data_IF_136362670742
#
_entry.id   IF_136362670742
#
_cell.length_a   1.000
_cell.length_b   1.000
_cell.length_c   1.000
_cell.angle_alpha   90.00
_cell.angle_beta   90.00
_cell.angle_gamma   90.00
#
_symmetry.space_group_name_H-M   'P 1'
#
loop_
_entity.id
_entity.type
_entity.pdbx_description
1 polymer ?
#
# COMPACT_ATOMS: atom_id res chain seq x y z
N UNK A 1 11.37 16.44 29.59
CA UNK A 1 12.26 16.34 28.44
C UNK A 1 11.19 15.48 27.47
N UNK A 2 10.20 16.01 26.15
CA UNK A 2 9.79 14.99 25.51
C UNK A 2 10.44 14.35 24.64
N UNK A 3 10.58 12.82 24.41
CA UNK A 3 11.08 12.31 23.58
C UNK A 3 11.05 12.34 22.05
N UNK A 4 9.77 12.75 21.85
CA UNK A 4 9.64 12.79 20.02
C UNK A 4 9.69 13.92 19.38
N UNK A 5 10.24 15.32 20.27
CA UNK A 5 11.02 16.69 19.93
C UNK A 5 11.89 16.00 18.87
N UNK A 6 12.99 14.90 19.30
CA UNK A 6 14.43 14.89 17.97
C UNK A 6 13.82 14.14 17.11
N UNK A 7 13.03 12.96 17.08
CA UNK A 7 12.28 12.50 16.02
C UNK A 7 11.60 13.38 14.94
N UNK A 8 10.41 14.08 15.04
CA UNK A 8 10.03 15.46 14.62
C UNK A 8 11.03 16.26 14.19
N UNK A 9 12.10 16.63 14.42
CA UNK A 9 13.14 17.74 13.75
C UNK A 9 13.60 16.62 12.84
N UNK A 10 14.32 15.32 13.24
CA UNK A 10 14.64 14.47 11.57
C UNK A 10 13.90 14.27 10.46
N UNK A 11 12.90 13.94 11.02
CA UNK A 11 11.82 13.43 10.12
C UNK A 11 11.55 14.71 9.12
N UNK A 12 11.46 16.31 9.72
CA UNK A 12 10.91 17.30 8.82
C UNK A 12 12.46 17.43 8.49
N UNK A 13 13.26 17.49 8.71
CA UNK A 13 14.80 17.62 8.13
C UNK A 13 14.93 17.06 6.49
N UNK A 14 14.78 15.34 6.86
CA UNK A 14 14.61 14.38 5.68
C UNK A 14 13.16 14.48 4.59
N UNK A 15 12.74 15.34 5.19
CA UNK A 15 11.14 15.32 4.38
C UNK A 15 11.11 16.63 3.64
N UNK A 16 11.82 17.29 3.77
CA UNK A 16 12.27 18.62 3.08
C UNK A 16 13.82 18.20 1.83
N UNK A 17 14.56 17.44 2.44
CA UNK A 17 15.63 16.60 1.52
C UNK A 17 14.59 15.99 0.52
N UNK A 18 13.99 14.97 0.91
CA UNK A 18 13.00 14.33 0.14
C UNK A 18 12.36 15.03 -1.49
N UNK A 19 11.34 16.15 -0.63
CA UNK A 19 10.99 17.13 -1.32
C UNK A 19 11.52 17.70 -2.41
N UNK A 20 13.09 18.23 -2.14
CA UNK A 20 14.11 18.82 -2.88
C UNK A 20 14.67 17.48 -4.19
N UNK A 21 14.95 16.56 -3.32
CA UNK A 21 15.17 15.28 -4.71
C UNK A 21 14.06 15.23 -5.96
N UNK A 22 12.67 14.63 -4.93
CA UNK A 22 11.43 14.60 -6.44
C UNK A 22 11.64 15.82 -6.95
N UNK A 23 11.10 17.00 -6.27
CA UNK A 23 11.93 18.30 -7.59
C UNK A 23 12.37 18.05 -8.73
N UNK A 24 13.71 17.74 -8.64
CA UNK A 24 14.94 18.09 -9.23
C UNK A 24 14.74 16.35 -10.46
N UNK A 25 13.97 14.94 -10.02
CA UNK A 25 13.48 14.11 -10.89
C UNK A 25 12.14 14.05 -11.71
N UNK A 26 11.63 14.99 -11.57
CA UNK A 26 10.47 15.45 -11.95
C UNK A 26 10.63 15.26 -13.89
N UNK A 27 11.56 15.70 -14.12
CA UNK A 27 12.23 15.76 -15.65
C UNK A 27 12.44 14.83 -16.39
N UNK A 28 12.77 13.10 -15.39
CA UNK A 28 12.97 12.23 -16.32
C UNK A 28 11.95 10.97 -16.21
N UNK A 29 11.06 11.60 -15.87
CA UNK A 29 9.76 10.48 -15.36
C UNK A 29 8.88 10.22 -16.42
N UNK A 30 9.18 10.35 -17.96
CA UNK A 30 8.52 9.83 -18.97
C UNK A 30 9.09 9.03 -19.95
N UNK A 31 10.21 8.35 -19.47
CA UNK A 31 10.79 7.15 -20.09
C UNK A 31 10.51 5.68 -18.49
N UNK A 32 9.15 5.32 -19.01
CA UNK A 32 9.62 3.74 -18.55
C UNK A 32 8.80 3.32 -17.46
N UNK A 33 7.76 3.49 -17.07
CA UNK A 33 6.74 2.71 -16.28
C UNK A 33 6.88 0.88 -16.36
N UNK A 34 6.67 0.99 -17.30
CA UNK A 34 7.07 -0.45 -17.63
C UNK A 34 8.48 -1.14 -17.32
N UNK A 35 9.14 -0.17 -17.25
CA UNK A 35 10.40 -0.99 -17.11
C UNK A 35 10.44 -0.54 -15.49
N UNK A 36 10.19 -0.16 -14.78
CA UNK A 36 9.71 0.30 -13.23
C UNK A 36 9.39 -1.36 -13.08
N UNK A 37 7.76 -1.59 -14.12
CA UNK A 37 7.79 -3.27 -12.87
C UNK A 37 8.45 -3.93 -13.34
N UNK A 38 8.84 -3.91 -14.89
CA UNK A 38 9.89 -5.24 -14.90
C UNK A 38 11.44 -5.00 -14.23
N UNK A 39 11.56 -3.93 -13.58
CA UNK A 39 12.71 -3.92 -12.23
C UNK A 39 12.05 -4.24 -10.92
N UNK A 40 10.65 -4.21 -10.50
CA UNK A 40 10.00 -4.51 -9.48
C UNK A 40 10.20 -6.13 -9.70
N UNK A 41 9.48 -6.73 -10.82
CA UNK A 41 9.55 -7.81 -11.09
C UNK A 41 10.29 -8.87 -10.61
N UNK A 42 11.80 -8.34 -11.09
CA UNK A 42 13.05 -9.05 -10.78
C UNK A 42 13.34 -8.56 -9.54
N UNK A 43 13.23 -7.56 -8.20
CA UNK A 43 13.60 -7.80 -7.14
C UNK A 43 12.75 -7.98 -5.91
N UNK A 44 11.44 -8.41 -6.67
CA UNK A 44 10.66 -9.08 -5.52
C UNK A 44 10.98 -10.81 -5.48
N UNK A 45 12.17 -11.10 -6.07
CA UNK A 45 12.16 -12.52 -6.51
C UNK A 45 12.48 -13.33 -5.48
N UNK A 46 13.46 -12.59 -4.47
CA UNK A 46 13.67 -13.29 -3.23
C UNK A 46 13.06 -13.12 -1.79
N UNK A 47 11.66 -12.01 -1.84
CA UNK A 47 10.91 -12.17 -1.11
C UNK A 47 9.81 -12.86 -1.16
N UNK A 48 9.44 -12.46 -2.56
CA UNK A 48 8.09 -12.95 -3.04
C UNK A 48 8.33 -14.38 -3.68
N UNK A 49 6.47 -15.40 -4.12
CA UNK A 49 7.19 -15.90 -5.17
C UNK A 49 6.66 -15.68 -6.48
N UNK A 50 7.32 -16.43 -7.46
CA UNK A 50 7.40 -16.42 -8.96
C UNK A 50 5.61 -15.83 -9.22
N UNK A 51 5.48 -14.26 -9.80
CA UNK A 51 4.63 -14.39 -10.83
C UNK A 51 3.79 -15.07 -11.47
N UNK A 52 2.53 -15.43 -11.52
CA UNK A 52 2.03 -16.42 -12.77
C UNK A 52 2.57 -15.74 -14.34
N UNK A 53 2.47 -16.04 -15.28
CA UNK A 53 2.82 -15.09 -16.17
C UNK A 53 1.23 -14.91 -16.69
N UNK A 54 1.35 -13.89 -17.51
CA UNK A 54 0.63 -12.54 -17.55
C UNK A 54 1.07 -11.22 -18.33
N UNK A 55 -0.42 -10.75 -19.53
CA UNK A 55 0.47 -9.47 -20.20
C UNK A 55 -0.56 -8.45 -19.27
N UNK A 56 0.16 -7.75 -19.34
CA UNK A 56 -0.16 -6.26 -18.55
C UNK A 56 -0.21 -5.04 -19.79
N UNK A 57 -0.60 -3.96 -19.51
CA UNK A 57 -0.39 -2.69 -20.03
C UNK A 57 -0.63 -1.35 -18.94
N UNK A 58 0.40 -0.56 -19.56
CA UNK A 58 0.12 0.78 -18.08
C UNK A 58 -0.78 1.51 -19.24
N UNK A 59 -1.37 2.73 -18.80
CA UNK A 59 -2.58 3.41 -19.52
C UNK A 59 -2.29 4.68 -18.76
N UNK A 60 -3.10 5.63 -19.23
CA UNK A 60 -2.92 6.89 -19.05
C UNK A 60 -4.54 6.79 -18.71
N UNK A 61 -4.81 7.47 -17.74
CA UNK A 61 -6.38 8.07 -17.00
C UNK A 61 -6.93 9.19 -18.57
N UNK A 62 -7.92 8.96 -18.42
CA UNK A 62 -8.49 9.87 -19.92
C UNK A 62 -8.74 10.87 -19.24
N UNK A 63 -7.93 12.67 -20.20
CA UNK A 63 -7.94 14.17 -19.63
C UNK A 63 -9.11 14.75 -18.61
N UNK A 64 -10.56 14.25 -19.20
CA UNK A 64 -11.50 15.17 -18.64
C UNK A 64 -11.93 14.22 -17.13
N UNK A 65 -11.21 12.57 -16.59
CA UNK A 65 -11.34 12.42 -15.61
C UNK A 65 -10.22 12.27 -14.63
N UNK A 66 -9.28 13.08 -14.91
CA UNK A 66 -8.20 13.07 -14.29
C UNK A 66 -8.25 13.75 -12.47
N UNK A 67 -8.69 14.85 -13.15
CA UNK A 67 -9.64 15.44 -11.51
C UNK A 67 -10.31 15.12 -10.65
N UNK A 68 -11.26 13.43 -11.09
CA UNK A 68 -11.85 12.59 -10.07
C UNK A 68 -11.31 11.08 -9.85
N UNK A 69 -10.26 11.25 -10.59
CA UNK A 69 -9.72 9.39 -10.61
C UNK A 69 -8.27 9.68 -9.39
N UNK A 70 -8.11 8.70 -8.59
CA UNK A 70 -7.05 8.45 -8.09
C UNK A 70 -5.50 8.55 -8.80
N UNK A 71 -4.41 9.00 -8.29
CA UNK A 71 -2.93 9.44 -8.74
C UNK A 71 -2.93 7.63 -9.55
N UNK A 72 -3.39 6.88 -9.03
CA UNK A 72 -3.16 5.30 -10.13
C UNK A 72 -4.57 4.10 -9.49
N UNK A 73 -4.74 3.07 -10.92
CA UNK A 73 -5.24 2.33 -9.90
C UNK A 73 -5.34 1.02 -11.18
N UNK A 74 -5.39 -0.03 -10.53
CA UNK A 74 -5.15 -1.20 -10.87
C UNK A 74 -6.91 -1.76 -11.51
N UNK A 75 -7.11 -1.73 -12.61
CA UNK A 75 -8.60 -2.15 -13.52
C UNK A 75 -8.58 -3.82 -13.17
N UNK A 76 -8.97 -4.47 -12.07
CA UNK A 76 -9.72 -5.94 -11.94
C UNK A 76 -10.12 -6.32 -13.21
N UNK A 77 -9.68 -7.47 -13.76
CA UNK A 77 -9.82 -8.03 -15.23
C UNK A 77 -11.05 -8.77 -14.69
N UNK A 78 -12.20 -9.12 -15.50
CA UNK A 78 -13.33 -9.78 -15.81
C UNK A 78 -12.88 -11.29 -15.43
N UNK A 79 -13.61 -11.55 -14.57
CA UNK A 79 -13.57 -12.90 -13.40
C UNK A 79 -13.28 -14.15 -14.61
N UNK A 80 -13.89 -14.65 -15.92
CA UNK A 80 -14.01 -15.44 -16.68
C UNK A 80 -12.51 -15.66 -17.92
N UNK A 81 -11.76 -14.00 -17.91
CA UNK A 81 -11.38 -13.85 -18.49
C UNK A 81 -9.30 -14.30 -18.49
N UNK A 82 -9.77 -12.90 -16.78
CA UNK A 82 -8.75 -12.75 -15.98
C UNK A 82 -7.53 -11.77 -16.96
N UNK A 83 -8.61 -11.02 -18.21
CA UNK A 83 -7.21 -10.18 -18.99
C UNK A 83 -8.64 -9.37 -19.42
N UNK A 84 -8.18 -7.95 -19.65
CA UNK A 84 -6.92 -7.62 -19.69
C UNK A 84 -6.66 -7.45 -18.30
N UNK A 85 -5.19 -6.57 -17.83
CA UNK A 85 -4.67 -6.51 -16.55
C UNK A 85 -4.21 -5.07 -16.91
N UNK A 86 -5.10 -3.90 -16.70
CA UNK A 86 -4.43 -2.74 -16.71
C UNK A 86 -4.03 -2.27 -15.74
N UNK A 87 -3.20 -1.10 -15.44
CA UNK A 87 -3.09 0.15 -14.56
C UNK A 87 -2.47 0.89 -15.16
N UNK A 88 -3.69 2.09 -14.20
CA UNK A 88 -4.29 3.71 -15.11
C UNK A 88 -2.98 4.18 -14.02
N UNK A 89 -2.51 5.05 -14.92
CA UNK A 89 -1.89 6.42 -14.39
C UNK A 89 -2.22 7.74 -14.43
N UNK A 90 -2.99 8.45 -13.64
CA UNK A 90 -3.16 9.88 -13.55
C UNK A 90 -1.96 10.86 -13.38
N UNK A 91 -2.06 11.56 -15.04
CA UNK A 91 -1.17 12.26 -14.85
C UNK A 91 -1.69 14.04 -13.73
N UNK A 92 -2.26 13.83 -13.56
CA UNK A 92 -2.63 15.41 -12.96
C UNK A 92 -1.94 15.05 -12.03
N UNK A 93 -1.70 13.98 -10.99
CA UNK A 93 -0.89 13.81 -9.77
C UNK A 93 0.28 13.90 -9.90
N UNK A 94 1.19 14.17 -11.15
CA UNK A 94 2.06 14.79 -11.65
C UNK A 94 3.65 13.54 -10.38
N UNK A 95 3.03 11.86 -10.55
CA UNK A 95 4.22 11.82 -9.51
C UNK A 95 5.57 11.49 -10.07
N UNK A 96 6.96 10.95 -9.59
CA UNK A 96 8.00 10.73 -9.98
C UNK A 96 8.58 9.98 -8.83
N UNK A 97 9.85 9.44 -9.51
CA UNK A 97 11.05 9.10 -8.58
C UNK A 97 10.22 8.34 -7.62
N UNK A 98 10.29 8.19 -6.06
CA UNK A 98 9.75 7.21 -5.17
C UNK A 98 8.74 6.76 -5.14
N UNK A 99 7.97 8.26 -5.49
CA UNK A 99 6.31 7.81 -5.51
C UNK A 99 5.93 7.02 -6.59
N UNK A 100 6.42 7.30 -7.87
CA UNK A 100 5.59 6.74 -9.18
C UNK A 100 6.12 5.09 -8.76
N UNK A 101 7.38 4.93 -8.12
CA UNK A 101 8.12 3.33 -8.06
C UNK A 101 7.24 3.00 -7.07
N UNK A 102 6.64 3.59 -5.72
CA UNK A 102 6.14 2.80 -5.09
C UNK A 102 4.77 2.34 -5.55
N UNK A 103 3.55 3.99 -6.10
CA UNK A 103 2.87 3.57 -6.64
C UNK A 103 2.67 2.33 -7.55
N UNK A 104 3.71 2.14 -8.06
CA UNK A 104 3.81 1.02 -9.53
C UNK A 104 4.01 -0.67 -8.71
N UNK A 105 4.32 0.03 -7.58
CA UNK A 105 4.74 -1.68 -6.70
C UNK A 105 3.27 -2.09 -6.02
N UNK A 106 2.69 -0.83 -5.73
CA UNK A 106 1.33 -1.08 -5.06
C UNK A 106 0.23 -1.40 -6.10
N UNK A 107 0.25 -0.89 -7.23
CA UNK A 107 -0.66 -1.04 -8.54
C UNK A 107 -0.27 -2.36 -9.05
N UNK A 108 0.65 -2.52 -9.58
CA UNK A 108 1.19 -3.80 -10.26
C UNK A 108 2.14 -5.02 -9.03
N UNK A 109 3.66 -5.00 -9.21
CA UNK A 109 4.18 -5.91 -8.37
C UNK A 109 4.97 -5.20 -7.20
N UNK A 110 4.65 -6.18 -5.87
CA UNK A 110 3.85 -7.14 -5.71
C UNK A 110 2.52 -6.61 -5.26
N UNK A 111 2.02 -6.07 -5.89
CA UNK A 111 0.69 -5.17 -5.14
C UNK A 111 -0.31 -5.99 -5.67
N UNK A 112 -1.30 -4.91 -6.38
CA UNK A 112 -3.04 -5.32 -6.81
C UNK A 112 -2.87 -6.22 -7.58
N UNK A 113 -2.04 -5.99 -9.14
CA UNK A 113 -2.37 -6.84 -10.14
C UNK A 113 -1.51 -8.01 -9.58
N UNK A 114 -0.19 -8.15 -9.08
CA UNK A 114 0.31 -9.58 -8.87
C UNK A 114 -0.39 -10.61 -7.66
N UNK A 115 -1.34 -9.56 -6.78
CA UNK A 115 -2.47 -10.22 -5.39
C UNK A 115 -3.36 -11.10 -6.96
N UNK A 116 -3.86 -10.44 -7.53
CA UNK A 116 -5.02 -10.85 -8.31
C UNK A 116 -4.75 -11.98 -9.37
N UNK A 117 -3.60 -12.21 -10.04
CA UNK A 117 -3.12 -13.30 -10.76
C UNK A 117 -2.66 -14.28 -10.00
N UNK A 118 -1.98 -14.18 -8.89
CA UNK A 118 -1.88 -15.37 -7.88
C UNK A 118 -2.45 -16.10 -7.40
N UNK A 119 -4.26 -15.06 -6.69
CA UNK A 119 -5.26 -16.11 -6.69
C UNK A 119 -5.69 -16.41 -7.31
N UNK A 120 -6.14 -16.05 -8.74
CA UNK A 120 -6.54 -16.87 -10.20
C UNK A 120 -5.86 -18.20 -10.24
N UNK A 121 -4.40 -18.06 -10.04
CA UNK A 121 -3.40 -18.92 -10.15
C UNK A 121 -4.15 -20.22 -9.88
N UNK A 122 -4.35 -20.34 -8.09
CA UNK A 122 -4.85 -21.07 -7.06
C UNK A 122 -6.18 -21.82 -7.94
N UNK A 123 -6.65 -21.53 -8.34
CA UNK A 123 -8.11 -22.22 -8.76
C UNK A 123 -8.71 -22.02 -7.72
N UNK A 124 -9.20 -20.92 -7.56
CA UNK A 124 -10.27 -20.27 -5.97
C UNK A 124 -11.82 -20.76 -6.67
N UNK A 125 -12.54 -21.03 -6.20
CA UNK A 125 -14.21 -21.00 -6.55
C UNK A 125 -14.32 -19.74 -7.06
N UNK A 126 -15.24 -19.48 -8.34
CA UNK A 126 -15.40 -18.28 -8.56
C UNK A 126 -16.11 -17.38 -8.01
N UNK A 127 -17.04 -18.00 -6.75
CA UNK A 127 -17.51 -16.73 -5.95
C UNK A 127 -16.85 -15.99 -5.47
N UNK A 128 -15.38 -16.56 -5.04
CA UNK A 128 -14.70 -15.78 -4.15
C UNK A 128 -13.76 -14.53 -4.91
N UNK A 129 -13.88 -14.40 -6.10
CA UNK A 129 -13.24 -13.21 -6.58
C UNK A 129 -14.56 -11.97 -7.05
N UNK A 130 -15.76 -12.41 -6.14
CA UNK A 130 -17.29 -11.43 -5.92
C UNK A 130 -17.06 -11.28 -4.46
N UNK A 131 -16.42 -11.56 -3.29
CA UNK A 131 -16.06 -10.99 -2.14
C UNK A 131 -15.30 -9.58 -2.01
N UNK A 132 -16.35 -8.91 -1.36
CA UNK A 132 -15.36 -7.73 -0.99
C UNK A 132 -14.30 -7.50 0.17
N UNK A 133 -13.12 -7.82 -0.20
CA UNK A 133 -12.46 -8.13 1.05
C UNK A 133 -11.57 -6.87 0.83
N UNK A 134 -11.64 -5.87 0.98
CA UNK A 134 -11.00 -4.39 0.87
C UNK A 134 -10.11 -4.75 2.00
N UNK A 135 -10.17 -4.78 3.11
CA UNK A 135 -9.05 -5.13 4.50
C UNK A 135 -7.67 -5.91 3.91
N UNK A 136 -8.29 -6.90 3.35
CA UNK A 136 -7.04 -8.01 2.74
C UNK A 136 -6.47 -7.32 1.94
N UNK A 137 -7.45 -6.70 0.55
CA UNK A 137 -7.06 -6.15 -0.92
C UNK A 137 -5.73 -5.09 -0.81
N UNK A 138 -6.51 -4.05 0.06
CA UNK A 138 -5.64 -2.83 0.02
C UNK A 138 -4.36 -3.05 1.22
N UNK A 139 -4.98 -4.04 2.08
CA UNK A 139 -3.75 -4.39 3.40
C UNK A 139 -2.78 -4.98 2.79
N UNK A 140 -2.96 -6.11 1.64
CA UNK A 140 -1.94 -6.37 1.11
C UNK A 140 -1.16 -5.77 0.49
N UNK A 141 -1.61 -5.02 -0.53
CA UNK A 141 -0.82 -3.92 -1.70
C UNK A 141 0.05 -2.80 -0.30
N UNK A 142 -0.36 -2.26 0.53
CA UNK A 142 -0.02 -1.46 1.48
C UNK A 142 1.32 -2.59 1.63
N UNK A 143 1.18 -3.78 2.56
CA UNK A 143 2.04 -4.71 2.92
C UNK A 143 3.23 -4.39 1.86
N UNK A 144 3.36 -4.87 0.76
CA UNK A 144 3.81 -4.97 -0.68
C UNK A 144 4.51 -3.92 -0.98
N UNK A 145 3.95 -2.70 -0.59
CA UNK A 145 4.62 -1.32 -1.35
C UNK A 145 5.75 -1.14 0.10
N UNK A 146 5.50 -1.48 1.29
CA UNK A 146 6.48 -1.56 2.64
C UNK A 146 7.95 -2.35 1.65
N UNK A 147 7.70 -3.05 0.93
CA UNK A 147 9.16 -3.76 0.20
C UNK A 147 9.41 -2.92 -0.60
N UNK A 148 8.64 -2.15 -1.45
CA UNK A 148 9.28 -1.43 -2.46
C UNK A 148 10.01 -0.05 -2.20
N UNK A 149 9.42 0.40 -0.82
CA UNK A 149 10.64 1.45 -0.19
C UNK A 149 11.67 0.76 -0.05
N UNK A 150 11.75 -0.06 0.56
CA UNK A 150 13.55 -0.74 0.55
C UNK A 150 14.08 -1.37 -0.42
N UNK A 151 13.48 -1.72 -1.56
CA UNK A 151 13.87 -1.83 -2.92
C UNK A 151 14.63 -0.79 -3.71
N UNK A 152 14.16 0.52 -3.38
CA UNK A 152 13.85 1.99 -3.96
C UNK A 152 15.61 2.31 -3.42
N UNK A 153 16.33 2.72 -4.20
CA UNK A 153 18.10 2.53 -3.43
C UNK A 153 18.37 2.26 -2.43
N UNK A 154 18.61 0.89 -2.57
CA UNK A 154 18.17 0.23 -0.87
C UNK A 154 20.09 0.60 -0.31
N UNK A 155 21.26 1.20 -0.93
CA UNK A 155 22.15 1.56 -0.45
C UNK A 155 21.99 2.92 0.54
N UNK A 156 20.86 3.98 0.66
CA UNK A 156 20.08 4.47 0.91
C UNK A 156 19.25 4.48 2.04
N UNK A 157 19.18 5.13 3.24
CA UNK A 157 18.02 5.61 4.02
C UNK A 157 16.84 5.94 3.82
N UNK A 158 16.56 6.65 2.30
CA UNK A 158 15.53 7.47 2.36
C UNK A 158 14.04 7.00 1.78
N UNK A 159 14.13 5.59 1.15
CA UNK A 159 13.56 5.20 0.96
C UNK A 159 12.62 4.21 2.30
N UNK A 160 13.75 3.97 3.78
CA UNK A 160 12.80 3.65 4.80
C UNK A 160 12.17 5.04 5.17
N UNK A 161 12.88 6.02 5.07
CA UNK A 161 12.42 7.53 6.14
C UNK A 161 10.99 7.77 5.36
N UNK A 162 10.73 7.57 3.82
CA UNK A 162 9.77 7.41 3.06
C UNK A 162 8.64 6.56 4.03
N UNK A 163 8.98 5.27 3.65
CA UNK A 163 7.71 4.47 4.56
C UNK A 163 6.99 4.66 6.22
N UNK A 164 8.12 5.39 6.59
CA UNK A 164 7.76 5.87 8.11
C UNK A 164 6.94 6.82 8.04
N UNK A 165 6.86 8.13 6.99
CA UNK A 165 6.26 8.68 6.63
C UNK A 165 5.03 8.56 6.11
N UNK A 166 5.03 7.74 5.26
CA UNK A 166 3.78 6.99 4.72
C UNK A 166 3.04 6.34 5.81
N UNK A 167 3.66 5.43 6.41
CA UNK A 167 3.05 4.71 7.65
C UNK A 167 2.46 5.50 8.42
N UNK A 168 2.70 6.72 9.08
CA UNK A 168 2.63 7.91 9.81
C UNK A 168 1.38 8.31 9.36
N UNK A 169 0.92 8.28 8.38
CA UNK A 169 0.06 9.28 7.47
C UNK A 169 -1.41 8.34 7.50
N UNK A 170 -1.29 6.83 7.12
CA UNK A 170 -2.25 6.34 7.28
C UNK A 170 -2.29 5.97 8.58
N UNK A 171 -1.30 5.81 9.52
CA UNK A 171 -1.52 6.00 10.77
C UNK A 171 -2.88 6.68 11.78
N UNK A 172 -2.68 7.80 10.81
CA UNK A 172 -3.19 9.52 11.53
C UNK A 172 -4.61 9.25 10.62
N UNK A 173 -4.78 9.24 9.67
CA UNK A 173 -6.32 9.33 8.87
C UNK A 173 -6.90 7.76 9.56
N UNK A 174 -6.30 6.78 9.79
CA UNK A 174 -7.22 5.96 10.39
C UNK A 174 -7.63 5.59 11.95
N UNK A 175 -6.42 6.88 12.65
CA UNK A 175 -7.19 7.31 14.09
C UNK A 175 -8.33 8.16 13.75
N UNK A 176 -8.58 9.20 12.87
CA UNK A 176 -9.07 10.12 13.00
C UNK A 176 -10.67 9.29 12.13
N UNK A 177 -10.49 8.55 11.45
CA UNK A 177 -12.04 7.80 10.57
C UNK A 177 -12.02 7.22 11.86
N UNK A 178 -11.85 5.99 12.90
CA UNK A 178 -12.34 6.12 14.09
C UNK A 178 -12.72 7.04 14.71
N UNK A 179 -11.76 8.14 14.82
CA UNK A 179 -12.19 9.13 16.14
C UNK A 179 -13.63 9.70 15.47
N UNK A 180 -14.07 9.51 14.36
CA UNK A 180 -14.86 10.30 13.85
C UNK A 180 -16.25 9.63 14.21
N UNK A 181 -16.18 8.25 13.36
CA UNK A 181 -16.90 7.47 12.80
C UNK A 181 -17.55 6.17 14.26
N UNK A 182 -16.38 5.93 14.94
CA UNK A 182 -16.60 5.05 16.48
C UNK A 182 -16.88 6.18 17.38
N UNK A 183 -15.59 7.29 17.72
CA UNK A 183 -16.20 7.92 18.80
C UNK A 183 -16.84 9.14 19.03
N UNK A 184 -17.13 9.76 18.13
CA UNK A 184 -18.03 11.20 17.67
C UNK A 184 -17.34 12.31 17.36
N UNK A 185 -16.05 11.93 17.24
CA UNK A 185 -15.18 13.13 16.79
C UNK A 185 -15.93 14.23 15.98
N UNK A 186 -16.34 15.35 16.49
CA UNK A 186 -16.26 16.80 15.45
C UNK A 186 -15.14 17.22 14.89
N UNK A 187 -15.58 18.15 14.07
CA UNK A 187 -14.83 19.08 13.06
C UNK A 187 -13.53 19.66 13.90
N UNK A 188 -13.59 20.41 15.18
CA UNK A 188 -13.43 21.04 16.23
C UNK A 188 -12.31 20.01 16.77
N UNK A 189 -12.47 19.27 17.60
CA UNK A 189 -11.86 17.93 17.73
C UNK A 189 -10.69 17.24 17.12
N UNK A 190 -11.08 16.78 15.82
CA UNK A 190 -10.19 16.68 14.24
C UNK A 190 -9.32 17.98 14.84
N UNK A 191 -9.42 19.20 14.28
CA UNK A 191 -8.57 20.22 13.83
C UNK A 191 -7.52 19.95 15.22
N UNK A 192 -8.02 19.86 16.71
CA UNK A 192 -7.09 20.31 17.96
C UNK A 192 -6.06 18.86 17.70
N UNK A 193 -6.65 17.91 17.58
CA UNK A 193 -5.76 16.54 17.16
C UNK A 193 -4.49 16.87 16.11
N UNK A 194 -4.78 17.15 14.77
CA UNK A 194 -4.41 17.66 13.85
C UNK A 194 -3.14 18.81 14.11
N UNK A 195 -3.78 19.69 14.92
CA UNK A 195 -2.98 20.53 15.66
C UNK A 195 -1.54 20.42 16.49
N UNK A 196 -1.60 19.31 16.97
CA UNK A 196 -0.49 18.54 17.91
C UNK A 196 0.16 17.84 17.79
N UNK A 197 -0.10 17.52 16.06
CA UNK A 197 0.97 16.59 15.25
C UNK A 197 1.69 18.16 14.02
N UNK A 198 1.10 19.08 14.41
CA UNK A 198 1.99 20.22 13.61
C UNK A 198 1.22 20.59 12.21
N UNK A 199 -0.18 19.78 11.98
CA UNK A 199 -1.08 20.31 10.65
C UNK A 199 -1.68 21.65 11.55
N UNK A 200 -1.22 23.14 11.24
CA UNK A 200 -1.41 23.78 11.85
C UNK A 200 -2.63 24.46 10.61
N UNK A 201 -2.98 24.36 9.12
CA UNK A 201 -3.60 25.22 8.84
C UNK A 201 -5.27 24.47 8.41
N UNK A 202 -6.24 25.79 8.55
CA UNK A 202 -6.97 25.45 8.80
C UNK A 202 -8.28 25.15 7.69
N UNK A 203 -7.57 25.01 6.54
CA UNK A 203 -8.36 24.73 5.20
C UNK A 203 -7.68 23.32 5.27
N UNK A 204 -6.54 22.55 5.54
CA UNK A 204 -5.89 21.13 5.51
C UNK A 204 -6.58 20.33 6.36
N UNK A 205 -7.48 20.83 7.75
CA UNK A 205 -8.09 20.42 8.10
C UNK A 205 -9.31 20.04 8.36
N UNK A 206 -9.72 21.30 7.73
CA UNK A 206 -11.34 21.07 7.16
C UNK A 206 -11.56 19.74 5.93
N UNK A 207 -10.62 20.33 5.00
CA UNK A 207 -10.62 18.91 3.99
C UNK A 207 -10.01 17.71 4.46
N UNK A 208 -9.23 17.49 5.28
CA UNK A 208 -8.76 15.93 5.47
C UNK A 208 -10.21 15.56 6.86
N UNK A 209 -10.50 16.34 7.39
CA UNK A 209 -11.87 16.09 8.48
C UNK A 209 -13.29 15.68 6.91
N UNK A 210 -13.57 16.38 6.05
CA UNK A 210 -14.48 16.13 4.91
C UNK A 210 -14.13 14.74 4.41
N UNK A 211 -12.87 14.72 3.99
CA UNK A 211 -12.78 13.49 3.09
C UNK A 211 -12.84 12.15 3.60
N UNK A 212 -12.44 12.08 5.67
CA UNK A 212 -12.82 10.73 6.17
C UNK A 212 -14.19 10.66 6.69
N UNK A 213 -15.01 11.88 6.72
CA UNK A 213 -16.65 11.81 6.42
C UNK A 213 -17.28 11.16 5.67
N UNK A 214 -16.68 11.62 4.05
CA UNK A 214 -17.45 10.93 2.88
C UNK A 214 -17.13 9.60 2.78
N UNK A 215 -15.98 8.65 3.31
CA UNK A 215 -15.77 7.35 3.15
C UNK A 215 -15.45 6.68 4.30
N UNK A 216 -16.32 6.53 5.06
CA UNK A 216 -15.72 5.79 6.01
C UNK A 216 -14.98 4.51 6.40
N UNK A 217 -14.17 4.29 7.21
CA UNK A 217 -13.53 3.14 6.98
C UNK A 217 -12.54 2.76 6.21
N UNK A 218 -12.66 4.01 5.00
CA UNK A 218 -11.40 3.82 3.76
C UNK A 218 -9.94 3.63 3.78
N UNK A 219 -9.19 4.23 4.85
CA UNK A 219 -8.29 4.38 5.63
C UNK A 219 -7.46 2.68 6.27
N UNK A 220 -8.48 2.54 7.11
CA UNK A 220 -9.25 1.31 7.68
C UNK A 220 -8.47 0.33 6.91
N UNK A 221 -8.92 0.40 5.97
CA UNK A 221 -8.57 -0.78 4.71
C UNK A 221 -7.12 -0.91 4.55
N UNK A 222 -5.99 0.06 4.14
CA UNK A 222 -4.59 0.41 4.04
C UNK A 222 -4.01 -0.03 5.47
N UNK A 223 -4.14 0.27 6.17
CA UNK A 223 -3.68 0.47 7.35
C UNK A 223 -3.55 -0.81 8.42
N UNK A 224 -4.69 -0.82 8.80
CA UNK A 224 -5.42 -2.30 9.49
C UNK A 224 -4.99 -3.32 9.08
N UNK A 225 -4.94 -3.28 7.49
CA UNK A 225 -4.76 -4.16 6.84
C UNK A 225 -3.52 -4.53 6.54
N UNK A 226 -2.27 -3.52 6.41
CA UNK A 226 -1.16 -3.43 6.59
C UNK A 226 -0.76 -4.40 7.88
N UNK A 227 -0.79 -3.83 8.74
CA UNK A 227 -0.80 -4.21 10.03
C UNK A 227 -0.99 -5.78 10.47
N UNK A 228 -2.15 -6.01 10.42
CA UNK A 228 -2.50 -7.44 10.21
C UNK A 228 -1.96 -8.34 9.42
N UNK A 229 -1.21 -8.32 8.31
CA UNK A 229 -0.25 -9.32 7.63
C UNK A 229 0.79 -9.11 7.90
N UNK A 230 1.48 -7.79 8.69
CA UNK A 230 3.12 -7.58 9.51
C UNK A 230 3.00 -8.51 10.58
N UNK A 231 1.70 -8.69 11.71
CA UNK A 231 1.38 -9.44 12.69
C UNK A 231 1.04 -11.04 12.39
N UNK A 232 0.75 -10.98 11.46
CA UNK A 232 0.51 -12.58 11.25
C UNK A 232 2.21 -12.79 10.48
N UNK A 233 3.03 -11.92 9.68
CA UNK A 233 4.21 -12.73 9.25
C UNK A 233 5.11 -12.76 10.20
N UNK A 234 4.93 -12.05 11.64
CA UNK A 234 5.90 -11.81 12.69
C UNK A 234 5.33 -13.84 13.29
N UNK A 235 4.05 -13.69 13.81
CA UNK A 235 3.49 -14.96 14.30
C UNK A 235 4.06 -15.99 13.48
N UNK A 236 4.30 -16.01 12.57
CA UNK A 236 4.11 -17.44 11.60
C UNK A 236 5.96 -17.69 11.51
N UNK A 237 6.47 -16.58 12.00
CA UNK A 237 8.59 -16.40 12.10
C UNK A 237 8.24 -16.99 12.92
N UNK A 238 7.59 -16.67 14.67
CA UNK A 238 7.53 -17.16 15.96
C UNK A 238 7.42 -18.49 15.50
N UNK A 239 6.70 -19.23 15.24
CA UNK A 239 6.32 -20.72 15.36
C UNK A 239 6.98 -21.56 14.56
N UNK A 240 8.09 -20.59 13.33
CA UNK A 240 8.51 -21.80 12.71
C UNK A 240 10.28 -21.59 12.59
N UNK A 241 10.33 -20.64 13.38
CA UNK A 241 11.80 -20.64 14.14
C UNK A 241 13.43 -20.16 12.85
N UNK A 242 13.82 -20.79 12.81
CA UNK A 242 15.22 -21.08 11.69
C UNK A 242 14.64 -21.37 10.93
N UNK A 243 13.25 -22.48 10.32
CA UNK A 243 13.10 -22.57 9.54
C UNK A 243 11.78 -21.44 8.45
N UNK A 244 11.60 -20.92 9.21
CA UNK A 244 10.89 -19.69 8.34
C UNK A 244 11.41 -18.76 7.03
N UNK A 245 10.45 -19.03 5.91
CA UNK A 245 11.09 -18.69 4.85
C UNK A 245 9.92 -17.77 4.62
N UNK A 246 10.22 -16.36 4.35
CA UNK A 246 9.41 -15.42 3.52
C UNK A 246 8.67 -15.70 2.31
N UNK A 247 9.33 -16.19 1.29
CA UNK A 247 8.87 -16.25 0.18
C UNK A 247 7.83 -17.78 0.30
N UNK A 248 7.79 -18.12 0.86
CA UNK A 248 7.07 -19.39 1.25
C UNK A 248 5.62 -19.05 2.03
N UNK A 249 6.14 -17.88 2.91
CA UNK A 249 4.79 -17.43 4.00
C UNK A 249 4.04 -16.45 3.15
N UNK A 250 4.88 -15.87 1.79
CA UNK A 250 4.09 -15.01 0.90
C UNK A 250 3.04 -16.20 -0.18
N UNK A 251 3.83 -17.16 -0.40
CA UNK A 251 3.00 -17.88 -1.47
C UNK A 251 1.58 -18.86 -0.60
N UNK A 252 1.79 -18.66 0.70
CA UNK A 252 0.35 -19.64 1.73
C UNK A 252 -0.65 -18.36 1.79
N UNK A 253 -0.40 -17.04 1.71
CA UNK A 253 -0.89 -16.28 1.93
C UNK A 253 -1.56 -15.79 0.43
N UNK A 254 -0.58 -15.42 -0.78
CA UNK A 254 -1.39 -15.60 -1.69
C UNK A 254 -2.80 -16.81 -2.54
N UNK A 255 -2.10 -18.13 -2.06
CA UNK A 255 -2.84 -19.05 -2.48
C UNK A 255 -4.14 -19.52 -1.92
N UNK A 256 -4.18 -18.54 -0.76
CA UNK A 256 -5.48 -18.71 0.72
C UNK A 256 -6.41 -17.23 -0.59
N UNK A 257 -5.49 -16.30 -0.40
CA UNK A 257 -6.21 -15.23 -1.26
C UNK A 257 -7.52 -14.42 -0.54
N UNK A 258 -7.97 -13.60 -0.82
CA UNK A 258 -8.86 -12.56 -0.56
C UNK A 258 -9.85 -12.94 0.83
N UNK A 259 -9.72 -13.34 2.32
CA UNK A 259 -10.72 -13.53 3.03
C UNK A 259 -10.44 -12.38 4.38
N UNK A 260 -11.39 -12.66 5.35
CA UNK A 260 -11.21 -12.39 6.67
C UNK A 260 -10.11 -12.34 7.09
N UNK A 261 -9.30 -11.85 7.74
CA UNK A 261 -8.21 -11.89 8.64
C UNK A 261 -8.35 -12.93 9.97
N UNK A 262 -8.98 -13.25 10.40
CA UNK A 262 -9.40 -14.52 11.32
C UNK A 262 -9.20 -15.85 10.45
N UNK A 263 -9.64 -15.90 9.18
CA UNK A 263 -9.73 -17.65 8.46
C UNK A 263 -7.99 -17.73 7.57
N UNK A 264 -7.92 -16.44 7.45
CA UNK A 264 -6.35 -16.18 6.96
C UNK A 264 -5.70 -16.64 8.11
N UNK A 265 -5.40 -15.92 9.38
CA UNK A 265 -4.49 -16.15 10.35
C UNK A 265 -4.35 -17.67 10.35
N UNK A 266 -6.03 -18.32 10.92
CA UNK A 266 -6.16 -19.93 11.24
C UNK A 266 -5.15 -20.55 10.24
N UNK A 267 -5.32 -20.20 8.93
CA UNK A 267 -4.66 -21.29 7.79
C UNK A 267 -3.42 -21.08 7.63
N UNK A 268 -2.97 -19.62 7.96
CA UNK A 268 -1.62 -19.50 7.80
C UNK A 268 -0.85 -19.91 9.04
N UNK A 269 -1.00 -20.41 10.21
CA UNK A 269 -0.59 -20.65 11.18
C UNK A 269 -0.81 -22.14 11.47
N UNK A 270 -1.92 -22.63 10.83
CA UNK A 270 -1.89 -24.24 10.98
C UNK A 270 -1.03 -24.81 9.84
N UNK A 271 -0.50 -24.47 8.95
CA UNK A 271 0.75 -24.95 8.03
C UNK A 271 2.28 -24.31 8.44
N UNK A 272 2.37 -24.09 9.76
CA UNK A 272 3.81 -24.16 10.23
C UNK A 272 3.39 -24.75 11.81
N UNK A 273 2.23 -25.18 12.17
CA UNK A 273 1.89 -26.34 13.34
C UNK A 273 2.22 -27.78 12.78
N UNK A 274 2.36 -27.86 12.35
CA UNK A 274 2.32 -29.36 11.49
C UNK A 274 3.83 -29.54 11.10
#
# INVERSE_FOLDING_TARGET
KNPVAPFEAICRKKMITIELHLESETLMVHADMEQILKTLQKQIQNDFPDAPSTSYEVKYVHPDLEEHLSPAFYLTPPIDTLSPNDIYINRHANMGGLELYTTLAHEGFPGHLYQTISFAASSPDPVRHLLPMGGYVEGWATYAESFAYRYYQPETTDGQFAWLNRSLNLCIMSLLDTGIHYNGWNQARCATFLSQLGVTDTAIQQEIYQVIVEDPANYLKYYLGCLQFLDLQQEARELAGDAFNLRDFHKKVLAIGPCQFPVLKQAVITSYSS
#
